data_IF_864361181331
#
_entry.id   IF_864361181331
#
_cell.length_a   1.000
_cell.length_b   1.000
_cell.length_c   1.000
_cell.angle_alpha   90.00
_cell.angle_beta   90.00
_cell.angle_gamma   90.00
#
_symmetry.space_group_name_H-M   'P 1'
#
loop_
_entity.id
_entity.type
_entity.pdbx_description
1 polymer ?
#
# COMPACT_ATOMS: atom_id res chain seq x y z
N UNK A 1 12.14 -14.95 2.62
CA UNK A 1 12.39 -13.44 2.16
C UNK A 1 14.04 -13.69 1.83
N UNK A 2 14.87 -13.21 0.60
CA UNK A 2 16.13 -12.90 0.84
C UNK A 2 16.54 -11.77 1.47
N UNK A 3 18.05 -11.48 2.00
CA UNK A 3 18.34 -10.59 2.74
C UNK A 3 18.09 -8.95 2.06
N UNK A 4 18.18 -9.33 0.84
CA UNK A 4 17.74 -8.45 -0.54
C UNK A 4 16.65 -7.59 -0.22
N UNK A 5 15.15 -7.87 -0.23
CA UNK A 5 14.03 -7.50 0.16
C UNK A 5 13.53 -7.14 1.06
N UNK A 6 14.30 -8.00 2.83
CA UNK A 6 14.15 -7.75 3.80
C UNK A 6 14.53 -6.18 3.93
N UNK A 7 15.73 -5.92 3.32
CA UNK A 7 16.38 -4.81 3.12
C UNK A 7 15.54 -3.62 2.47
N UNK A 8 14.86 -3.70 1.60
CA UNK A 8 14.44 -2.99 1.05
C UNK A 8 12.88 -2.52 1.58
N UNK A 9 12.11 -3.50 2.08
CA UNK A 9 10.84 -3.31 2.82
C UNK A 9 11.39 -2.57 4.02
N UNK A 10 12.43 -2.73 4.84
CA UNK A 10 12.87 -2.22 6.23
C UNK A 10 13.21 -0.95 5.65
N UNK A 11 13.55 -0.18 4.43
CA UNK A 11 13.88 0.93 4.01
C UNK A 11 12.89 1.92 3.64
N UNK A 12 12.08 0.80 3.21
CA UNK A 12 10.94 1.82 2.91
C UNK A 12 9.57 2.01 4.07
N UNK A 13 9.99 0.97 4.94
CA UNK A 13 8.92 1.48 6.24
C UNK A 13 9.55 2.78 6.95
N UNK A 14 10.94 2.61 7.64
CA UNK A 14 11.62 3.87 7.75
C UNK A 14 11.25 5.31 7.34
N UNK A 15 11.16 5.02 5.68
CA UNK A 15 10.83 6.26 4.93
C UNK A 15 8.93 7.00 5.69
N UNK A 16 8.46 5.36 5.94
CA UNK A 16 7.06 6.09 6.42
C UNK A 16 6.48 6.57 7.13
N UNK A 17 7.77 6.24 7.93
CA UNK A 17 7.57 6.65 9.85
C UNK A 17 8.16 7.54 9.90
N UNK A 18 9.17 8.43 9.05
CA UNK A 18 9.99 9.50 9.00
C UNK A 18 8.72 10.65 8.59
N UNK A 19 7.69 10.42 7.11
CA UNK A 19 6.88 10.83 7.02
C UNK A 19 5.55 10.79 7.97
N UNK A 20 5.56 10.19 9.21
CA UNK A 20 4.81 10.47 10.01
C UNK A 20 3.19 9.57 9.32
N UNK A 21 3.56 8.72 8.02
CA UNK A 21 2.19 8.24 8.23
C UNK A 21 2.08 6.75 8.94
N UNK A 22 2.91 5.97 9.21
CA UNK A 22 2.88 5.09 9.99
C UNK A 22 2.86 5.29 11.75
N UNK A 23 2.77 5.15 12.54
CA UNK A 23 3.28 5.21 13.98
C UNK A 23 3.24 3.28 14.77
N UNK A 24 3.87 4.10 15.64
CA UNK A 24 4.49 2.94 16.66
C UNK A 24 3.81 1.47 16.78
N UNK A 25 2.29 1.37 16.51
CA UNK A 25 1.32 0.04 16.45
C UNK A 25 1.76 -0.85 15.31
N UNK A 26 2.32 -0.01 14.10
CA UNK A 26 3.19 -0.66 13.18
C UNK A 26 4.13 -1.32 13.62
N UNK A 27 4.77 -0.97 14.22
CA UNK A 27 5.84 -1.98 14.76
C UNK A 27 5.65 -3.35 15.65
N UNK A 28 4.70 -3.07 16.34
CA UNK A 28 3.85 -4.58 16.90
C UNK A 28 3.56 -5.85 15.71
N UNK A 29 3.00 -5.46 14.56
CA UNK A 29 3.07 -5.98 13.49
C UNK A 29 4.03 -6.43 12.80
N UNK A 30 5.35 -5.89 13.15
CA UNK A 30 6.36 -6.32 12.68
C UNK A 30 7.40 -7.52 13.48
N UNK A 31 6.65 -7.10 14.89
CA UNK A 31 7.56 -8.19 15.60
C UNK A 31 6.64 -9.86 15.60
N UNK A 32 5.22 -9.40 15.29
CA UNK A 32 4.85 -10.47 15.48
C UNK A 32 4.74 -11.31 13.61
N UNK A 33 5.34 -10.32 12.54
CA UNK A 33 5.87 -11.24 11.71
C UNK A 33 6.78 -12.30 11.31
N UNK A 34 7.71 -11.59 12.58
CA UNK A 34 9.10 -12.51 12.82
C UNK A 34 8.76 -13.88 13.02
N UNK A 35 7.76 -14.07 13.98
CA UNK A 35 6.90 -15.37 14.39
C UNK A 35 5.83 -15.97 12.68
N UNK A 36 5.10 -15.03 12.56
CA UNK A 36 4.41 -15.39 11.27
C UNK A 36 4.51 -14.74 9.96
N UNK A 37 5.31 -15.49 9.60
CA UNK A 37 5.56 -14.77 8.28
C UNK A 37 4.63 -13.96 7.03
N UNK A 38 3.53 -14.19 7.47
CA UNK A 38 2.63 -13.60 6.41
C UNK A 38 1.76 -12.90 7.25
N UNK A 39 1.90 -12.26 8.63
CA UNK A 39 0.97 -11.86 9.14
C UNK A 39 0.56 -10.39 8.71
N UNK A 40 1.26 -9.49 8.19
CA UNK A 40 1.66 -8.41 7.57
C UNK A 40 0.86 -8.63 6.24
N UNK A 41 1.02 -9.77 5.46
CA UNK A 41 0.39 -9.66 4.44
C UNK A 41 -1.35 -10.14 4.55
N UNK A 42 -1.65 -10.73 5.69
CA UNK A 42 -3.24 -11.29 6.30
C UNK A 42 -3.74 -9.74 6.16
N UNK A 43 -2.77 -8.96 7.46
CA UNK A 43 -3.62 -8.14 8.32
C UNK A 43 -3.63 -6.71 7.36
N UNK A 44 -2.82 -6.39 6.53
CA UNK A 44 -2.72 -5.09 5.24
C UNK A 44 -4.08 -5.44 4.44
N UNK A 45 -3.93 -6.36 4.05
CA UNK A 45 -5.19 -7.35 2.91
C UNK A 45 -6.46 -6.91 3.32
N UNK A 46 -6.48 -7.74 4.84
CA UNK A 46 -7.96 -7.58 5.31
C UNK A 46 -8.19 -6.04 5.64
N UNK A 47 -7.29 -5.54 6.14
CA UNK A 47 -6.97 -3.69 6.53
C UNK A 47 -7.90 -2.97 5.16
N UNK A 48 -7.40 -3.18 3.94
CA UNK A 48 -7.16 -2.72 2.30
C UNK A 48 -9.17 -2.96 2.31
N UNK A 49 -9.56 -4.35 2.36
CA UNK A 49 -10.45 -4.83 1.23
C UNK A 49 -11.73 -4.09 2.48
N UNK A 50 -11.76 -4.38 3.75
CA UNK A 50 -12.94 -3.90 4.71
C UNK A 50 -13.07 -2.53 4.77
N UNK A 51 -11.99 -1.77 4.97
CA UNK A 51 -11.88 -0.25 4.90
C UNK A 51 -12.94 0.58 3.51
N UNK A 52 -12.37 -0.46 2.34
CA UNK A 52 -12.98 0.45 0.71
C UNK A 52 -14.46 -0.09 1.00
N UNK A 53 -15.23 -1.12 1.76
CA UNK A 53 -16.47 -1.57 1.98
C UNK A 53 -17.14 -0.65 2.76
N UNK A 54 -16.74 -0.10 3.94
CA UNK A 54 -16.92 0.83 5.21
C UNK A 54 -16.71 1.80 4.76
N UNK A 55 -16.08 2.54 4.08
CA UNK A 55 -16.21 4.15 3.32
C UNK A 55 -17.23 4.03 2.68
N UNK A 56 -17.49 3.11 1.44
CA UNK A 56 -18.70 3.41 0.12
C UNK A 56 -20.28 3.60 1.19
N UNK A 57 -20.35 2.53 2.49
CA UNK A 57 -21.44 2.55 3.29
C UNK A 57 -21.39 4.21 3.85
N UNK A 58 -20.38 4.50 4.54
CA UNK A 58 -20.36 5.98 5.37
C UNK A 58 -20.82 7.16 4.23
N UNK A 59 -20.42 6.85 3.30
CA UNK A 59 -21.26 8.00 1.96
C UNK A 59 -22.66 7.88 1.78
N UNK A 60 -23.03 6.87 1.78
CA UNK A 60 -24.52 6.53 2.13
C UNK A 60 -25.20 7.19 3.29
N UNK A 61 -24.74 7.14 4.51
CA UNK A 61 -25.22 7.62 5.70
C UNK A 61 -25.06 9.23 5.63
N UNK A 62 -24.03 9.69 4.49
CA UNK A 62 -23.55 11.31 5.35
C UNK A 62 -25.04 12.04 4.14
N UNK A 63 -25.17 11.30 2.82
CA UNK A 63 -25.96 11.72 1.63
C UNK A 63 -27.20 11.62 1.69
N UNK A 64 -28.13 10.86 3.06
CA UNK A 64 -29.26 10.70 3.35
C UNK A 64 -29.89 11.66 3.61
N UNK A 65 -31.33 11.68 3.79
CA UNK A 65 -32.20 12.71 3.97
C UNK A 65 -33.50 12.42 5.05
N UNK A 66 -33.05 12.51 6.17
CA UNK A 66 -32.17 13.29 7.09
C UNK A 66 -30.84 12.14 6.76
N UNK A 67 -30.23 13.32 7.00
CA UNK A 67 -28.27 12.34 7.63
C UNK A 67 -28.40 11.37 8.48
N UNK A 68 -27.69 10.42 8.47
CA UNK A 68 -27.28 9.52 9.22
C UNK A 68 -26.72 9.55 10.59
N UNK A 69 -26.35 10.44 11.17
CA UNK A 69 -25.30 10.92 12.13
C UNK A 69 -24.99 9.47 13.08
N UNK A 70 -25.78 8.58 13.43
CA UNK A 70 -25.75 7.29 14.44
C UNK A 70 -24.87 6.28 13.36
N UNK A 71 -25.00 6.22 12.78
CA UNK A 71 -24.12 5.14 11.92
C UNK A 71 -22.85 5.75 10.98
N UNK A 72 -22.80 7.22 11.08
CA UNK A 72 -21.46 8.02 10.66
C UNK A 72 -20.41 7.63 11.88
N UNK A 73 -21.44 8.18 12.98
CA UNK A 73 -20.57 8.58 13.94
C UNK A 73 -20.10 6.49 14.97
N UNK A 74 -21.30 5.77 14.46
CA UNK A 74 -20.13 4.37 14.49
C UNK A 74 -18.85 3.58 13.62
N UNK A 75 -19.18 4.15 11.67
CA UNK A 75 -18.66 4.33 11.27
C UNK A 75 -17.33 4.67 11.68
N UNK A 76 -17.41 5.95 12.10
CA UNK A 76 -15.89 6.21 12.24
C UNK A 76 -15.15 6.08 13.93
N UNK A 77 -15.74 5.11 14.86
CA UNK A 77 -15.10 4.68 15.50
C UNK A 77 -14.79 3.25 15.49
N UNK A 78 -15.25 2.47 14.30
CA UNK A 78 -14.93 1.18 14.03
C UNK A 78 -13.78 1.62 13.38
N UNK A 79 -13.30 2.40 12.38
CA UNK A 79 -12.50 2.77 11.09
C UNK A 79 -11.21 3.34 12.33
N UNK A 80 -11.36 4.18 13.22
CA UNK A 80 -10.55 4.63 13.65
C UNK A 80 -9.71 3.51 14.57
N UNK A 81 -10.64 2.12 15.00
CA UNK A 81 -10.25 1.35 15.89
C UNK A 81 -8.98 0.80 14.93
N UNK A 82 -9.79 0.24 13.59
CA UNK A 82 -9.09 -0.55 12.53
C UNK A 82 -8.11 0.14 12.16
N UNK A 83 -7.96 1.74 11.79
CA UNK A 83 -6.62 2.16 11.67
C UNK A 83 -5.40 2.36 12.51
N UNK A 84 -6.09 2.36 14.31
CA UNK A 84 -4.97 2.27 15.11
C UNK A 84 -4.19 1.24 15.22
N UNK A 85 -4.89 -0.03 14.63
CA UNK A 85 -3.96 -1.75 14.92
C UNK A 85 -3.30 -1.52 13.58
N UNK A 86 -3.33 -0.96 12.34
CA UNK A 86 -2.38 -0.66 11.54
C UNK A 86 -1.27 0.20 11.32
N UNK A 87 -1.50 0.67 12.22
CA UNK A 87 -0.53 1.83 12.63
C UNK A 87 -1.01 3.31 11.38
N UNK A 88 -2.05 3.28 10.43
CA UNK A 88 -2.38 4.02 9.64
C UNK A 88 -2.92 5.64 10.41
N UNK A 89 -1.98 6.20 10.80
CA UNK A 89 -1.99 7.56 11.44
C UNK A 89 -2.68 8.46 11.29
N UNK A 90 -3.08 8.85 9.92
CA UNK A 90 -3.70 10.13 9.70
C UNK A 90 -4.97 9.67 9.52
N UNK A 91 -5.59 8.57 9.32
CA UNK A 91 -6.65 8.06 8.53
C UNK A 91 -7.20 7.58 9.96
N UNK A 92 -6.97 7.36 11.31
CA UNK A 92 -7.04 7.60 12.77
C UNK A 92 -7.67 8.95 13.14
N UNK A 93 -6.29 9.65 12.71
CA UNK A 93 -6.65 10.87 13.12
C UNK A 93 -8.38 12.02 12.41
N UNK A 94 -8.16 11.66 10.89
CA UNK A 94 -9.60 12.13 10.64
C UNK A 94 -10.92 11.21 10.86
N UNK A 95 -10.45 10.24 11.47
CA UNK A 95 -11.85 9.24 12.38
C UNK A 95 -12.21 9.98 13.43
N UNK A 96 -11.36 10.65 14.07
CA UNK A 96 -11.67 11.33 15.30
C UNK A 96 -12.17 12.43 14.88
N UNK A 97 -11.89 13.39 14.13
CA UNK A 97 -12.94 14.11 13.44
C UNK A 97 -14.11 13.91 13.16
N UNK A 98 -14.41 12.69 12.42
CA UNK A 98 -15.37 13.01 11.70
C UNK A 98 -16.49 11.94 12.40
N UNK A 99 -15.99 11.27 14.04
CA UNK A 99 -16.65 11.12 15.15
C UNK A 99 -17.61 11.92 16.23
N UNK A 100 -16.28 13.19 16.00
CA UNK A 100 -16.63 14.19 16.86
C UNK A 100 -17.97 15.08 16.30
N UNK A 101 -17.43 15.46 14.74
CA UNK A 101 -18.05 16.17 14.02
C UNK A 101 -20.26 15.47 14.08
N UNK A 102 -20.08 13.87 13.65
CA UNK A 102 -21.08 13.24 13.92
C UNK A 102 -21.60 13.41 15.31
N UNK A 103 -21.17 13.54 15.97
CA UNK A 103 -21.57 13.38 17.95
C UNK A 103 -22.48 14.61 18.14
N UNK A 104 -22.18 15.84 17.15
CA UNK A 104 -22.66 17.26 17.43
C UNK A 104 -23.51 17.48 15.99
N UNK A 105 -23.75 16.56 15.02
CA UNK A 105 -24.80 16.43 14.31
C UNK A 105 -24.13 17.95 13.23
N UNK A 106 -22.93 17.99 13.52
CA UNK A 106 -22.13 19.03 12.00
C UNK A 106 -22.22 18.54 10.68
N UNK A 107 -23.29 18.94 9.62
CA UNK A 107 -22.92 18.62 8.69
C UNK A 107 -21.62 18.93 7.77
N UNK A 108 -21.27 19.90 7.66
CA UNK A 108 -20.44 20.95 7.31
C UNK A 108 -18.85 20.25 7.89
N UNK A 109 -18.64 19.91 9.15
CA UNK A 109 -17.68 19.23 9.90
C UNK A 109 -17.26 17.70 9.46
N UNK A 110 -18.45 16.77 9.18
CA UNK A 110 -18.71 15.15 8.87
C UNK A 110 -18.14 15.25 7.56
N UNK A 111 -18.49 16.41 6.50
CA UNK A 111 -18.26 16.56 5.17
C UNK A 111 -17.02 16.51 4.48
N UNK A 112 -16.13 17.32 5.49
CA UNK A 112 -15.31 17.55 6.21
C UNK A 112 -14.26 16.45 6.18
N UNK A 113 -14.22 16.11 7.30
CA UNK A 113 -13.81 14.97 8.37
C UNK A 113 -13.93 13.58 7.25
N UNK A 114 -14.81 13.37 6.61
CA UNK A 114 -15.05 12.04 5.62
C UNK A 114 -13.85 12.42 4.53
N UNK A 115 -14.08 13.11 4.09
CA UNK A 115 -13.24 13.37 2.97
C UNK A 115 -11.73 13.76 3.13
N UNK A 116 -11.44 14.02 4.48
CA UNK A 116 -10.57 13.72 5.01
C UNK A 116 -9.75 12.34 5.09
N UNK A 117 -10.85 11.63 5.33
CA UNK A 117 -11.11 9.63 6.02
C UNK A 117 -10.54 9.40 4.55
N UNK A 118 -11.21 9.82 3.48
CA UNK A 118 -11.15 9.12 2.09
C UNK A 118 -9.44 9.41 1.70
N UNK A 119 -8.87 10.97 1.50
CA UNK A 119 -8.13 11.26 1.16
C UNK A 119 -6.86 10.23 1.90
N UNK A 120 -6.63 10.41 2.67
CA UNK A 120 -5.57 9.56 3.84
C UNK A 120 -6.06 8.10 3.59
N UNK A 121 -6.78 7.42 3.80
CA UNK A 121 -6.90 6.22 3.27
C UNK A 121 -6.29 5.60 1.75
N UNK A 122 -6.74 6.48 1.13
CA UNK A 122 -6.49 6.46 -0.13
C UNK A 122 -4.67 6.48 -0.71
N UNK A 123 -3.93 7.62 -0.35
CA UNK A 123 -2.87 7.79 0.63
C UNK A 123 -2.13 6.67 1.44
N UNK A 124 -2.73 5.94 2.37
CA UNK A 124 -1.64 5.22 3.21
C UNK A 124 -1.88 3.56 1.99
N UNK A 125 -3.28 3.14 1.65
CA UNK A 125 -3.59 2.48 0.64
C UNK A 125 -2.44 2.12 0.23
N UNK A 126 -2.20 3.08 -1.14
CA UNK A 126 -1.21 2.60 -1.93
C UNK A 126 0.54 2.15 -1.54
N UNK A 127 0.90 3.02 0.23
CA UNK A 127 1.83 2.14 0.61
C UNK A 127 1.53 1.30 1.04
N UNK A 128 0.41 0.26 1.91
CA UNK A 128 0.09 -0.56 2.24
C UNK A 128 0.21 -1.77 1.19
N UNK A 129 -0.12 -1.29 0.16
CA UNK A 129 -0.20 -1.95 -1.21
C UNK A 129 1.83 -2.17 -1.47
N UNK A 130 2.25 -1.30 -1.54
CA UNK A 130 3.61 -1.30 -1.92
C UNK A 130 4.53 -2.26 -0.86
N UNK A 131 3.83 -2.06 0.22
CA UNK A 131 4.94 -3.29 1.84
C UNK A 131 4.47 -4.59 0.94
N UNK A 132 2.89 -5.00 0.71
CA UNK A 132 2.55 -6.30 0.36
C UNK A 132 3.29 -6.46 -0.98
N UNK A 133 4.08 -5.60 -2.26
CA UNK A 133 4.51 -6.20 -3.00
C UNK A 133 6.19 -6.63 -2.42
N UNK A 134 6.81 -5.69 -1.35
CA UNK A 134 7.82 -5.65 -0.94
C UNK A 134 7.97 -7.10 0.03
N UNK A 135 6.72 -7.36 0.18
CA UNK A 135 6.58 -8.75 0.99
C UNK A 135 6.29 -9.83 0.61
N UNK A 136 5.41 -9.85 -0.73
CA UNK A 136 5.39 -11.34 -1.24
C UNK A 136 6.46 -11.26 -2.29
N UNK A 137 6.83 -10.39 -3.60
CA UNK A 137 7.67 -10.42 -4.49
C UNK A 137 8.97 -9.71 -4.36
N UNK A 138 10.02 -10.73 -3.98
CA UNK A 138 11.55 -9.98 -3.54
C UNK A 138 11.79 -9.46 -5.21
N UNK A 139 12.53 -8.41 -5.08
CA UNK A 139 12.96 -7.96 -6.88
C UNK A 139 14.46 -9.40 -7.14
N UNK A 140 14.02 -9.49 -8.25
CA UNK A 140 14.60 -10.70 -9.11
C UNK A 140 16.28 -10.13 -9.04
N UNK A 141 17.06 -11.05 -8.12
CA UNK A 141 18.21 -10.83 -8.20
C UNK A 141 19.00 -10.56 -9.38
N UNK A 142 20.45 -9.42 -9.10
CA UNK A 142 20.79 -9.21 -10.68
C UNK A 142 21.45 -10.17 -11.39
N UNK A 143 21.14 -11.47 -11.40
CA UNK A 143 21.93 -12.50 -12.23
C UNK A 143 21.06 -12.88 -13.30
N UNK A 144 20.05 -12.12 -14.37
CA UNK A 144 19.64 -12.47 -15.26
C UNK A 144 19.82 -11.62 -16.15
N UNK A 145 20.50 -10.57 -16.75
CA UNK A 145 20.47 -9.97 -18.11
C UNK A 145 20.61 -11.14 -18.74
N UNK A 146 19.61 -11.77 -19.37
CA UNK A 146 19.87 -12.81 -20.71
C UNK A 146 19.74 -11.98 -22.10
N UNK A 147 20.59 -11.91 -22.55
CA UNK A 147 20.74 -11.06 -23.88
C UNK A 147 19.71 -11.52 -24.94
N UNK A 148 19.13 -10.98 -25.61
CA UNK A 148 17.89 -11.36 -26.10
C UNK A 148 19.10 -12.07 -27.63
N UNK A 149 17.94 -13.47 -27.03
CA UNK A 149 18.19 -14.78 -28.31
C UNK A 149 18.03 -13.98 -30.05
N UNK A 150 19.27 -14.75 -30.40
CA UNK A 150 19.55 -13.89 -32.16
C UNK A 150 18.23 -13.80 -32.95
N UNK A 151 18.03 -12.46 -33.82
CA UNK A 151 16.85 -12.58 -34.79
C UNK A 151 17.96 -13.00 -35.98
N UNK A 152 17.21 -14.60 -36.37
CA UNK A 152 18.06 -15.19 -37.61
C UNK A 152 17.36 -14.20 -38.59
N UNK A 153 18.73 -13.94 -39.68
CA UNK A 153 18.64 -13.74 -40.97
C UNK A 153 18.76 -12.19 -41.73
N UNK A 154 18.97 -12.74 -43.60
CA UNK A 154 19.71 -13.28 -44.07
C UNK A 154 21.37 -13.37 -44.87
N UNK A 155 21.63 -14.70 -45.24
CA UNK A 155 22.58 -14.39 -46.30
C UNK A 155 22.84 -13.82 -47.31
N UNK A 156 24.04 -13.14 -47.49
CA UNK A 156 24.49 -12.50 -48.82
C UNK A 156 25.76 -12.49 -49.14
N UNK A 157 26.47 -13.65 -50.09
CA UNK A 157 27.66 -13.60 -50.71
C UNK A 157 28.96 -12.82 -50.75
N UNK A 158 30.18 -13.82 -50.91
CA UNK A 158 31.29 -13.05 -50.43
C UNK A 158 32.22 -12.09 -51.45
N UNK A 159 33.01 -11.13 -51.66
CA UNK A 159 34.07 -11.86 -52.59
C UNK A 159 35.66 -12.22 -52.22
N UNK A 160 35.66 -12.84 -51.99
CA UNK A 160 38.07 -13.17 -52.50
C UNK A 160 38.35 -12.03 -52.10
N UNK A 161 39.66 -12.19 -51.71
CA UNK A 161 40.84 -11.62 -51.80
C UNK A 161 42.48 -12.77 -51.65
N UNK A 162 43.10 -13.03 -53.00
CA UNK A 162 43.81 -13.82 -53.03
C UNK A 162 45.11 -13.31 -52.43
N UNK A 163 46.05 -14.52 -52.47
CA UNK A 163 47.55 -14.14 -52.36
C UNK A 163 48.16 -14.52 -51.01
N UNK A 164 49.12 -14.91 -50.83
CA UNK A 164 50.18 -16.23 -52.20
C UNK A 164 50.64 -16.99 -51.43
N UNK A 165 51.77 -18.28 -51.89
CA UNK A 165 53.38 -18.08 -51.92
C UNK A 165 53.62 -19.06 -51.16
N UNK A 166 54.17 -20.56 -51.29
CA UNK A 166 55.32 -21.45 -51.49
C UNK A 166 55.75 -21.43 -50.24
N UNK A 167 56.16 -22.40 -49.79
CA UNK A 167 57.41 -22.98 -49.92
C UNK A 167 57.02 -25.03 -50.14
#
# INVERSE_FOLDING_TARGET
MDPSSIAALQSYLSALYTEGLLDRHFEQLQVLQETFPQFIDEVLSLYIRETQRIIINAKNYLESSPVDYHNLYEFAHQLKGSSSCVGARLVKLACIDLRQASETENYSGCLEAFTNVRNEYDAVREKFETILELARNPPPSPSMVVPPAGAAGPSMAVPLCRSGRRV
#
